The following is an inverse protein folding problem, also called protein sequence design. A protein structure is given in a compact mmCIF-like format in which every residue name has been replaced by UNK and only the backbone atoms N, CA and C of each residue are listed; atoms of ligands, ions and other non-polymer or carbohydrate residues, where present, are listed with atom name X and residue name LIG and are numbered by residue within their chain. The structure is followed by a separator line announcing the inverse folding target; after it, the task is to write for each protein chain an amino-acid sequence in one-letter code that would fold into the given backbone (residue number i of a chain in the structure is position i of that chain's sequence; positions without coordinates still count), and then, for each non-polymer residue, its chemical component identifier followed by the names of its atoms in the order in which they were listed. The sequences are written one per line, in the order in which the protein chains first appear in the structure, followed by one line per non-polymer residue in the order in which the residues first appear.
data_IF_328804179478
#
_entry.id   IF_328804179478
#
_cell.length_a   1.000
_cell.length_b   1.000
_cell.length_c   1.000
_cell.angle_alpha   90.00
_cell.angle_beta   90.00
_cell.angle_gamma   90.00
#
_symmetry.space_group_name_H-M   'P 1'
#
loop_
_entity.id
_entity.type
_entity.pdbx_description
1 polymer ?
#
# COMPACT_ATOMS: atom_id res chain seq x y z
N UNK A 1 23.19 -7.28 0.88
CA UNK A 1 22.06 -7.99 0.12
C UNK A 1 21.47 -7.11 -0.60
N UNK A 2 20.48 -6.96 -1.74
CA UNK A 2 19.76 -5.92 -2.77
C UNK A 2 18.85 -6.78 -2.74
N UNK A 3 17.41 -6.07 -3.54
CA UNK A 3 16.14 -6.77 -3.69
C UNK A 3 15.78 -6.27 -4.87
N UNK A 4 15.04 -6.93 -5.89
CA UNK A 4 14.22 -6.58 -6.58
C UNK A 4 12.64 -6.82 -6.35
N UNK A 5 11.38 -6.17 -6.92
CA UNK A 5 10.43 -6.76 -7.10
C UNK A 5 10.01 -7.05 -8.38
N UNK A 6 9.67 -8.43 -8.20
CA UNK A 6 9.18 -9.23 -9.75
C UNK A 6 7.49 -8.73 -9.57
N UNK A 7 6.52 -8.43 -9.82
CA UNK A 7 5.55 -8.20 -9.76
C UNK A 7 4.64 -7.94 -11.23
N UNK A 8 3.60 -8.02 -11.18
CA UNK A 8 2.34 -8.11 -12.35
C UNK A 8 1.94 -9.32 -12.71
N UNK A 9 0.79 -9.73 -13.60
CA UNK A 9 0.33 -10.72 -14.14
C UNK A 9 1.24 -11.50 -15.15
N UNK A 10 2.37 -11.08 -15.53
CA UNK A 10 3.28 -11.92 -16.17
C UNK A 10 4.52 -12.44 -14.97
N UNK A 11 4.23 -11.79 -14.11
CA UNK A 11 5.67 -12.11 -12.79
C UNK A 11 5.64 -13.96 -12.71
N UNK A 12 4.94 -14.42 -12.98
CA UNK A 12 4.77 -16.34 -12.64
C UNK A 12 4.96 -16.50 -13.98
N UNK A 13 5.40 -16.15 -15.28
CA UNK A 13 5.64 -16.71 -16.44
C UNK A 13 7.26 -16.28 -16.50
N UNK A 14 7.47 -15.35 -16.00
CA UNK A 14 8.88 -14.74 -16.48
C UNK A 14 9.52 -15.39 -15.11
N UNK A 15 9.19 -15.75 -13.28
CA UNK A 15 9.92 -16.55 -12.83
C UNK A 15 10.13 -18.35 -13.44
N UNK A 16 9.28 -18.51 -14.08
CA UNK A 16 9.15 -19.75 -14.35
C UNK A 16 10.68 -19.53 -16.14
N UNK A 17 10.49 -18.99 -16.50
CA UNK A 17 11.42 -18.84 -17.74
C UNK A 17 13.26 -18.52 -17.08
N UNK A 18 13.35 -18.06 -16.02
CA UNK A 18 14.67 -17.49 -15.32
C UNK A 18 15.30 -18.74 -14.16
N UNK A 19 14.21 -19.91 -14.07
CA UNK A 19 14.53 -21.00 -13.55
C UNK A 19 14.16 -21.21 -11.95
N UNK A 20 13.24 -20.11 -11.62
CA UNK A 20 12.61 -19.69 -10.18
C UNK A 20 11.12 -20.26 -9.83
N UNK A 21 10.86 -21.56 -10.41
CA UNK A 21 9.38 -22.66 -10.56
C UNK A 21 8.89 -22.80 -9.13
N UNK A 22 10.09 -22.68 -8.08
CA UNK A 22 9.47 -22.96 -7.11
C UNK A 22 8.76 -22.25 -5.80
N UNK A 23 8.76 -21.07 -6.86
CA UNK A 23 8.44 -19.40 -6.56
C UNK A 23 6.87 -19.74 -6.75
N UNK A 24 6.27 -20.79 -7.43
CA UNK A 24 4.96 -20.96 -7.51
C UNK A 24 4.32 -21.73 -6.88
N UNK A 25 5.03 -21.91 -5.55
CA UNK A 25 4.61 -23.09 -4.52
C UNK A 25 4.49 -22.36 -3.51
N UNK A 26 4.90 -21.65 -3.28
CA UNK A 26 5.02 -20.30 -1.92
C UNK A 26 2.99 -19.61 -2.01
N UNK A 27 2.44 -19.72 -0.56
CA UNK A 27 1.22 -19.16 -0.84
C UNK A 27 2.05 -17.83 -0.03
N UNK A 28 0.39 -16.76 0.17
CA UNK A 28 0.67 -15.58 0.48
C UNK A 28 1.43 -15.65 1.82
N UNK A 29 2.60 -14.52 2.03
CA UNK A 29 2.97 -14.61 2.99
C UNK A 29 4.50 -15.74 3.26
N UNK A 30 4.51 -16.71 2.42
CA UNK A 30 5.61 -17.55 2.44
C UNK A 30 6.72 -16.94 1.74
N UNK A 31 8.05 -17.55 2.28
CA UNK A 31 9.37 -17.40 1.63
C UNK A 31 9.90 -18.98 1.28
N UNK A 32 10.60 -19.59 0.06
CA UNK A 32 11.55 -19.97 0.00
C UNK A 32 13.16 -19.64 -0.72
N UNK A 33 13.83 -20.72 -0.99
CA UNK A 33 14.93 -20.28 -1.53
C UNK A 33 15.44 -20.77 -3.00
N UNK A 34 15.54 -19.92 -3.95
CA UNK A 34 15.24 -20.75 -5.45
C UNK A 34 16.89 -20.21 -6.10
N UNK A 35 16.86 -20.19 -7.58
CA UNK A 35 17.74 -19.68 -8.33
C UNK A 35 17.45 -19.26 -9.39
N UNK A 36 18.28 -17.46 -9.50
CA UNK A 36 18.29 -17.24 -11.55
C UNK A 36 18.84 -17.08 -11.92
N UNK A 37 19.24 -17.48 -13.00
CA UNK A 37 20.43 -17.32 -13.67
C UNK A 37 21.62 -18.49 -13.04
N UNK A 38 21.40 -19.01 -12.08
CA UNK A 38 22.53 -19.91 -11.67
C UNK A 38 23.07 -18.82 -9.69
N UNK A 39 22.16 -17.94 -9.74
CA UNK A 39 22.29 -16.80 -8.57
C UNK A 39 21.41 -17.53 -7.76
N UNK A 40 21.85 -17.74 -6.17
CA UNK A 40 21.19 -18.07 -5.01
C UNK A 40 20.07 -17.19 -4.90
N UNK A 41 18.40 -17.19 -4.74
CA UNK A 41 17.80 -15.97 -4.19
C UNK A 41 16.49 -16.93 -3.13
N UNK A 42 16.55 -15.34 -2.33
CA UNK A 42 15.50 -16.18 -1.56
C UNK A 42 14.04 -15.11 -1.82
N UNK A 43 13.24 -15.82 -2.24
CA UNK A 43 12.31 -15.43 -2.75
C UNK A 43 10.74 -15.50 -1.91
N UNK A 44 10.40 -14.32 -1.46
CA UNK A 44 9.41 -13.81 -0.78
C UNK A 44 7.85 -13.73 -1.56
N UNK A 45 6.78 -14.30 -1.10
CA UNK A 45 5.22 -13.92 -1.70
C UNK A 45 4.38 -13.21 -1.27
N UNK A 46 5.03 -11.68 -1.47
CA UNK A 46 4.31 -10.41 -0.90
C UNK A 46 4.38 -9.75 -2.12
N UNK A 47 3.44 -8.21 -2.12
CA UNK A 47 3.45 -7.38 -2.96
C UNK A 47 2.80 -5.93 -2.03
N UNK A 48 4.12 -4.81 -2.76
CA UNK A 48 3.79 -3.72 -2.26
C UNK A 48 3.17 -2.91 -3.09
N UNK A 49 2.87 -3.32 -4.97
CA UNK A 49 1.85 -2.94 -5.45
C UNK A 49 0.72 -3.29 -6.01
N UNK A 50 0.26 -4.54 -5.07
CA UNK A 50 -1.22 -5.23 -5.30
C UNK A 50 -1.31 -6.00 -5.93
N UNK A 51 -0.40 -6.72 -7.11
CA UNK A 51 -0.13 -7.64 -8.37
C UNK A 51 0.73 -8.85 -7.48
N UNK A 52 0.17 -10.17 -8.59
CA UNK A 52 0.77 -11.04 -8.32
C UNK A 52 2.09 -10.88 -8.35
N UNK A 53 3.13 -11.97 -7.44
CA UNK A 53 4.67 -11.20 -7.62
C UNK A 53 5.21 -11.65 -6.77
N UNK A 54 6.79 -11.57 -6.15
CA UNK A 54 7.57 -12.03 -5.17
C UNK A 54 8.63 -10.42 -5.18
N UNK A 55 9.49 -10.33 -3.76
CA UNK A 55 10.42 -9.66 -3.72
C UNK A 55 11.49 -10.63 -3.38
N UNK A 56 12.63 -10.41 -4.43
CA UNK A 56 13.70 -11.44 -4.56
C UNK A 56 14.89 -10.48 -4.23
N UNK A 57 15.16 -11.47 -3.02
CA UNK A 57 16.60 -11.25 -1.91
C UNK A 57 18.09 -11.96 -2.00
N UNK A 58 19.02 -11.26 -3.10
CA UNK A 58 20.04 -12.18 -2.81
C UNK A 58 21.65 -10.98 -3.13
N UNK A 59 22.21 -12.03 -3.05
CA UNK A 59 24.09 -10.95 -3.03
C UNK A 59 24.24 -10.01 -3.93
N UNK A 60 24.38 -8.12 -3.31
CA UNK A 60 24.59 -7.51 -3.30
C UNK A 60 25.36 -7.44 -5.12
N UNK A 61 26.32 -8.47 -4.74
CA UNK A 61 27.45 -8.63 -6.13
C UNK A 61 26.72 -9.36 -7.59
N UNK A 62 25.69 -9.55 -6.81
CA UNK A 62 24.77 -10.31 -8.10
C UNK A 62 23.75 -9.34 -8.65
N UNK A 63 23.36 -8.31 -8.25
CA UNK A 63 22.07 -7.33 -8.84
C UNK A 63 22.41 -7.02 -10.46
N UNK A 64 23.53 -7.00 -10.79
CA UNK A 64 23.46 -6.67 -12.15
C UNK A 64 22.80 -7.56 -13.29
N UNK A 65 23.32 -9.09 -12.38
CA UNK A 65 23.32 -10.40 -13.30
C UNK A 65 21.95 -10.34 -13.13
N UNK A 66 21.02 -10.20 -11.98
CA UNK A 66 19.81 -11.09 -11.63
C UNK A 66 18.93 -9.69 -11.88
N UNK A 67 19.23 -8.60 -12.31
CA UNK A 67 18.33 -7.28 -13.52
C UNK A 67 18.25 -8.18 -14.77
N UNK A 68 19.61 -8.34 -15.06
CA UNK A 68 19.86 -8.29 -16.15
C UNK A 68 18.88 -9.65 -17.13
N UNK A 69 18.63 -10.77 -16.10
CA UNK A 69 18.36 -12.00 -16.29
C UNK A 69 16.23 -11.77 -16.01
N UNK A 70 16.27 -10.93 -15.42
CA UNK A 70 14.54 -10.77 -15.68
C UNK A 70 14.52 -9.93 -16.45
N UNK A 71 15.17 -9.26 -16.65
CA UNK A 71 14.97 -8.24 -18.21
C UNK A 71 14.77 -8.67 -19.28
N UNK A 72 15.94 -9.80 -19.62
CA UNK A 72 15.87 -10.68 -21.36
C UNK A 72 14.72 -11.58 -20.92
N UNK A 73 14.18 -11.68 -20.10
CA UNK A 73 12.92 -12.60 -19.72
C UNK A 73 11.21 -11.83 -19.55
N UNK A 74 11.63 -10.25 -20.26
CA UNK A 74 10.52 -9.76 -20.67
C UNK A 74 10.23 -8.59 -19.34
N UNK A 75 10.68 -8.60 -18.20
CA UNK A 75 10.23 -7.92 -16.99
C UNK A 75 10.47 -5.98 -17.82
N UNK A 76 9.96 -5.70 -17.10
CA UNK A 76 10.28 -3.92 -17.64
C UNK A 76 10.55 -3.09 -15.88
N UNK A 77 11.23 -2.44 -16.10
CA UNK A 77 11.75 -1.56 -15.27
C UNK A 77 10.56 -0.56 -14.62
N UNK A 78 9.97 -1.04 -12.97
CA UNK A 78 9.20 0.61 -12.85
C UNK A 78 9.92 1.37 -11.60
N UNK A 79 9.77 2.71 -11.91
CA UNK A 79 9.96 3.19 -10.79
C UNK A 79 9.41 3.71 -9.39
N UNK A 80 9.83 4.84 -8.58
CA UNK A 80 9.18 4.73 -7.04
C UNK A 80 8.33 5.44 -7.07
N UNK A 81 7.94 6.21 -7.76
CA UNK A 81 6.72 7.00 -8.84
C UNK A 81 5.52 6.19 -8.86
N UNK A 82 5.79 5.38 -9.55
CA UNK A 82 4.56 4.24 -10.44
C UNK A 82 4.33 3.33 -8.97
N UNK A 83 5.52 2.73 -8.46
CA UNK A 83 5.11 1.75 -6.69
C UNK A 83 4.12 3.15 -5.78
N UNK A 84 4.68 4.71 -5.78
CA UNK A 84 3.72 5.01 -4.47
C UNK A 84 1.86 5.30 -5.12
N UNK A 85 1.83 5.36 -6.99
CA UNK A 85 0.68 5.39 -7.02
C UNK A 85 0.21 4.25 -6.88
N UNK A 86 0.57 2.90 -6.99
CA UNK A 86 0.09 1.85 -6.94
C UNK A 86 -0.08 1.46 -5.68
N UNK A 87 0.95 2.01 -4.53
CA UNK A 87 0.44 1.48 -3.07
C UNK A 87 -0.53 2.49 -2.30
N UNK A 88 -0.29 3.01 -2.48
CA UNK A 88 -1.90 4.26 -2.23
C UNK A 88 -3.09 3.60 -2.83
N UNK A 89 -3.02 3.64 -4.43
CA UNK A 89 -4.44 2.47 -4.83
C UNK A 89 -5.12 1.62 -4.01
N UNK A 90 -3.71 0.89 -3.18
CA UNK A 90 -3.65 -0.36 -2.59
C UNK A 90 -4.15 -0.18 -1.00
N UNK A 91 -4.39 1.91 -0.68
CA UNK A 91 -4.31 1.67 0.74
C UNK A 91 -3.29 1.06 1.74
N UNK A 92 -2.36 1.30 1.13
CA UNK A 92 -0.84 0.94 1.88
C UNK A 92 -0.40 2.13 2.41
N UNK A 93 -0.50 1.37 3.81
CA UNK A 93 0.31 3.13 5.26
C UNK A 93 1.99 2.62 4.71
N UNK A 94 2.37 3.54 5.08
CA UNK A 94 4.07 3.60 5.12
C UNK A 94 4.66 4.35 6.61
N UNK A 95 5.81 4.22 6.97
CA UNK A 95 6.16 5.00 8.20
C UNK A 95 6.83 6.29 7.42
N UNK A 96 6.33 7.16 8.02
CA UNK A 96 7.36 8.78 7.83
C UNK A 96 5.60 9.31 7.27
N UNK A 97 4.44 9.05 6.88
CA UNK A 97 3.53 9.14 6.29
C UNK A 97 2.24 8.96 7.14
N UNK A 98 2.07 7.96 6.59
CA UNK A 98 0.35 7.35 7.58
C UNK A 98 0.61 6.54 9.40
N UNK A 99 2.06 5.78 9.09
CA UNK A 99 2.52 5.70 10.50
C UNK A 99 3.80 6.27 10.74
N UNK A 100 3.74 6.93 12.02
CA UNK A 100 4.76 7.49 12.76
C UNK A 100 4.75 6.84 14.45
N UNK A 101 4.96 7.81 15.35
CA UNK A 101 4.83 8.39 16.75
C UNK A 101 3.70 8.52 17.46
N UNK A 102 2.83 9.27 16.61
CA UNK A 102 1.80 9.54 16.97
C UNK A 102 0.46 8.99 16.67
N UNK A 103 0.19 8.71 15.98
CA UNK A 103 -1.22 7.46 15.06
C UNK A 103 -0.74 6.02 15.96
N UNK A 104 -1.63 5.27 16.34
CA UNK A 104 -2.02 3.95 16.32
C UNK A 104 -2.51 3.43 15.78
N UNK A 105 -1.98 2.01 15.46
CA UNK A 105 -2.53 1.03 14.43
C UNK A 105 -4.45 0.92 14.53
N UNK A 106 -5.03 1.14 15.38
CA UNK A 106 -6.53 1.41 15.25
C UNK A 106 -6.63 1.86 14.46
N UNK A 107 -6.41 3.59 14.77
CA UNK A 107 -6.18 4.74 13.83
C UNK A 107 -6.06 4.22 12.74
N UNK A 108 -4.60 3.80 12.22
CA UNK A 108 -4.60 3.30 10.91
C UNK A 108 -5.16 2.04 10.29
N UNK A 109 -6.30 1.60 11.25
CA UNK A 109 -6.94 0.74 10.27
C UNK A 109 -6.14 -0.83 9.93
N UNK A 110 -4.96 -1.38 11.08
CA UNK A 110 -4.25 -2.17 11.37
C UNK A 110 -4.84 -2.75 12.21
N UNK A 111 -5.60 -2.90 12.52
CA UNK A 111 -6.43 -3.84 13.93
C UNK A 111 -6.15 -5.43 13.66
N UNK A 112 -6.03 -5.64 12.12
CA UNK A 112 -6.07 -7.44 11.40
C UNK A 112 -4.53 -7.78 11.73
N UNK A 113 -3.26 -6.69 12.15
CA UNK A 113 -1.89 -7.16 12.83
C UNK A 113 -1.84 -7.13 14.35
N UNK A 114 -2.88 -7.06 14.83
CA UNK A 114 -2.67 -7.64 16.37
C UNK A 114 -2.65 -8.55 17.12
N UNK A 115 -1.87 -9.19 17.50
CA UNK A 115 -2.07 -10.46 18.32
C UNK A 115 -2.73 -10.06 19.66
N UNK A 116 -4.13 -9.87 19.96
CA UNK A 116 -4.26 -9.76 21.75
C UNK A 116 -4.43 -10.38 22.71
N UNK A 117 -4.26 -11.52 21.95
CA UNK A 117 -3.40 -13.15 23.12
C UNK A 117 -2.06 -12.50 23.74
N UNK A 118 -1.14 -12.15 22.78
CA UNK A 118 0.24 -12.06 23.03
C UNK A 118 0.37 -10.88 24.22
N UNK A 119 1.29 -10.81 24.99
CA UNK A 119 2.13 -9.94 25.45
C UNK A 119 3.20 -9.34 24.73
N UNK A 120 2.89 -8.09 24.43
CA UNK A 120 3.92 -7.34 23.92
C UNK A 120 3.49 -5.75 24.43
N UNK A 121 4.69 -4.70 23.76
CA UNK A 121 4.78 -3.65 24.06
C UNK A 121 3.73 -2.71 23.35
N UNK A 122 2.87 -2.04 24.64
CA UNK A 122 1.42 -1.08 24.17
C UNK A 122 0.51 -1.40 24.21
N UNK A 123 0.46 -2.86 24.61
CA UNK A 123 -0.75 -3.83 24.87
C UNK A 123 -1.84 -3.03 25.87
N UNK A 124 -1.43 -2.44 26.64
CA UNK A 124 -2.23 -2.07 27.14
C UNK A 124 -2.91 -1.05 27.08
N UNK A 125 -2.31 -0.01 26.23
CA UNK A 125 -2.59 1.44 26.14
C UNK A 125 -3.77 0.98 24.29
N UNK A 126 -3.19 -0.10 23.33
CA UNK A 126 -4.42 -0.21 22.83
C UNK A 126 -5.24 -0.71 23.29
N UNK A 127 -5.13 -1.57 24.22
CA UNK A 127 -6.89 -2.07 24.51
C UNK A 127 -7.70 -0.86 25.06
N UNK A 128 -6.66 0.22 26.19
CA UNK A 128 -7.70 1.53 26.34
C UNK A 128 -8.25 2.04 25.27
N UNK A 129 -7.55 2.44 23.57
CA UNK A 129 -7.87 3.36 22.83
C UNK A 129 -9.16 2.16 22.35
N UNK A 130 -9.11 0.45 22.18
CA UNK A 130 -10.05 -0.05 21.67
C UNK A 130 -11.20 0.13 22.37
N UNK A 131 -10.99 0.61 23.80
CA UNK A 131 -12.56 0.58 24.92
C UNK A 131 -13.29 1.77 24.79
N UNK A 132 -12.05 2.76 24.64
CA UNK A 132 -12.79 4.86 24.28
C UNK A 132 -12.74 4.87 23.32
N UNK A 133 -12.33 4.01 22.19
CA UNK A 133 -12.52 4.31 20.69
C UNK A 133 -11.65 5.20 19.83
N UNK A 134 -11.54 4.73 18.54
CA UNK A 134 -10.30 6.05 17.93
C UNK A 134 -10.85 7.26 17.73
N UNK A 135 -10.19 8.40 17.90
CA UNK A 135 -10.49 9.43 17.39
C UNK A 135 -10.53 10.06 15.71
N UNK A 136 -9.03 9.29 15.37
CA UNK A 136 -9.00 9.63 14.20
C UNK A 136 -9.10 8.55 13.37
N UNK A 137 -9.31 8.59 11.78
CA UNK A 137 -9.34 7.11 11.40
C UNK A 137 -8.98 7.59 9.71
N UNK A 138 -8.19 6.55 9.12
CA UNK A 138 -7.16 6.30 7.75
C UNK A 138 -8.55 6.18 6.61
N UNK A 139 -8.66 6.75 5.77
CA UNK A 139 -9.40 6.88 4.67
C UNK A 139 -8.37 6.58 3.44
N UNK A 140 -9.44 6.53 2.31
CA UNK A 140 -8.71 6.86 0.91
C UNK A 140 -9.62 7.61 0.31
N UNK A 141 -9.24 8.75 -0.57
CA UNK A 141 -10.14 9.69 -0.92
C UNK A 141 -9.72 9.79 -2.19
N UNK A 142 -11.38 9.40 -3.36
CA UNK A 142 -10.85 9.54 -4.61
C UNK A 142 -11.34 10.68 -5.13
N UNK A 143 -10.60 11.79 -5.71
CA UNK A 143 -11.09 12.84 -6.40
C UNK A 143 -11.97 12.74 -7.85
N UNK A 144 -12.73 13.75 -8.17
CA UNK A 144 -14.24 13.45 -9.32
C UNK A 144 -13.46 14.11 -9.97
N UNK A 145 -12.31 15.13 -10.14
CA UNK A 145 -11.55 15.83 -11.06
C UNK A 145 -10.27 14.96 -11.75
N UNK A 146 -10.04 15.03 -12.74
CA UNK A 146 -9.16 13.90 -12.76
C UNK A 146 -7.77 15.18 -13.01
N UNK A 147 -7.85 16.02 -12.85
CA UNK A 147 -6.36 17.01 -13.15
C UNK A 147 -6.18 17.64 -11.35
N UNK A 148 -7.06 17.33 -10.56
CA UNK A 148 -7.09 17.59 -9.44
C UNK A 148 -6.12 16.61 -8.30
N UNK A 149 -4.90 16.74 -8.75
CA UNK A 149 -3.74 15.91 -8.00
C UNK A 149 -3.01 16.12 -6.53
N UNK A 150 -3.20 15.89 -5.53
CA UNK A 150 -2.94 16.74 -3.79
C UNK A 150 -1.21 15.90 -4.57
N UNK A 151 -0.48 16.63 -3.44
CA UNK A 151 0.20 16.23 -3.10
C UNK A 151 0.55 15.01 -1.99
N UNK A 152 0.08 15.70 -0.99
CA UNK A 152 -0.07 15.62 0.71
C UNK A 152 -0.07 16.15 1.61
N UNK A 153 -0.55 16.66 2.42
CA UNK A 153 -0.37 17.34 3.72
C UNK A 153 -1.93 18.52 3.50
N UNK A 154 -2.54 18.16 2.57
CA UNK A 154 -3.83 19.16 2.37
C UNK A 154 -4.88 19.16 3.11
N UNK A 155 -5.74 19.75 3.42
CA UNK A 155 -6.72 20.02 4.37
C UNK A 155 -7.70 19.41 4.01
N UNK A 156 -8.53 18.60 4.32
CA UNK A 156 -9.46 17.94 4.23
C UNK A 156 -10.72 18.53 5.02
N UNK A 157 -11.85 19.11 3.85
CA UNK A 157 -13.14 19.83 4.71
C UNK A 157 -14.10 18.90 4.38
N UNK A 158 -15.25 19.22 5.24
CA UNK A 158 -16.66 18.84 5.40
C UNK A 158 -17.56 19.95 5.51
N UNK A 159 -17.70 20.42 5.06
CA UNK A 159 -19.01 21.77 5.06
C UNK A 159 -17.81 22.70 5.04
N UNK A 160 -18.40 23.51 6.44
CA UNK A 160 -17.24 24.74 6.79
C UNK A 160 -16.34 24.34 7.67
N UNK A 161 -15.95 23.35 7.94
CA UNK A 161 -14.57 22.76 8.87
C UNK A 161 -13.58 21.72 8.01
N UNK A 162 -12.32 22.00 8.59
CA UNK A 162 -11.52 21.38 8.19
C UNK A 162 -11.56 19.92 9.24
N UNK A 163 -11.90 18.74 8.73
CA UNK A 163 -12.08 17.40 9.50
C UNK A 163 -10.63 16.58 9.43
N UNK A 164 -9.75 17.02 9.11
CA UNK A 164 -8.16 16.39 8.74
C UNK A 164 -7.35 16.47 8.20
N UNK A 165 -6.81 15.64 6.97
CA UNK A 165 -5.88 16.23 6.13
C UNK A 165 -5.18 14.79 5.40
N UNK A 166 -4.64 15.48 4.09
CA UNK A 166 -4.30 13.97 3.33
C UNK A 166 -2.80 13.80 4.15
N UNK A 167 -2.18 12.51 3.55
CA UNK A 167 -1.13 12.15 4.66
C UNK A 167 -0.39 11.45 2.99
N UNK A 168 -0.59 11.13 1.75
CA UNK A 168 -0.08 10.57 0.64
C UNK A 168 -1.24 10.75 -0.30
N UNK A 169 -0.56 11.10 -1.56
CA UNK A 169 -1.44 11.29 -2.70
C UNK A 169 -0.53 10.96 -3.95
N UNK A 170 -1.39 10.66 -5.25
CA UNK A 170 -0.86 10.54 -6.36
C UNK A 170 -1.98 10.20 -7.32
N UNK A 171 -1.36 10.61 -8.93
CA UNK A 171 -2.30 9.92 -9.77
C UNK A 171 -2.75 8.11 -9.89
N UNK A 172 -3.61 7.61 -9.78
CA UNK A 172 -3.87 6.49 -9.36
C UNK A 172 -4.11 5.73 -11.09
N UNK A 173 -3.69 5.20 -12.08
CA UNK A 173 -3.67 4.87 -13.39
C UNK A 173 -4.05 3.64 -13.19
N UNK A 174 -4.39 3.24 -12.24
CA UNK A 174 -5.31 1.67 -12.48
C UNK A 174 -7.23 2.10 -12.75
N UNK A 175 -6.80 3.17 -11.68
CA UNK A 175 -8.62 4.14 -11.54
C UNK A 175 -8.93 4.87 -12.38
N UNK A 176 -7.48 5.51 -12.87
CA UNK A 176 -7.94 6.90 -13.64
C UNK A 176 -8.51 7.67 -13.04
N UNK A 177 -7.85 8.06 -11.83
CA UNK A 177 -8.14 9.16 -11.04
C UNK A 177 -7.56 9.27 -9.94
N UNK A 178 -6.98 10.64 -9.25
CA UNK A 178 -6.35 11.17 -8.32
C UNK A 178 -6.96 10.35 -7.39
N UNK A 179 -5.84 10.23 -6.05
CA UNK A 179 -6.32 9.40 -4.74
C UNK A 179 -5.47 9.98 -3.89
N UNK A 180 -6.03 9.92 -2.70
CA UNK A 180 -5.09 10.22 -1.93
C UNK A 180 -5.70 9.34 -0.36
N UNK A 181 -4.29 9.08 0.25
CA UNK A 181 -4.83 8.60 1.91
C UNK A 181 -4.85 10.04 2.86
N UNK A 182 -5.86 10.02 3.78
CA UNK A 182 -5.94 10.98 4.75
C UNK A 182 -6.49 10.50 6.09
N UNK A 183 -6.19 11.25 6.53
CA UNK A 183 -6.37 10.91 8.04
C UNK A 183 -7.24 12.13 8.53
N UNK A 184 -8.64 11.60 8.86
CA UNK A 184 -9.88 12.41 9.44
C UNK A 184 -9.92 12.45 10.92
N UNK A 185 -10.18 13.42 11.40
CA UNK A 185 -10.64 13.76 12.94
C UNK A 185 -11.94 13.21 13.41
N UNK A 186 -12.60 11.94 12.74
CA UNK A 186 -13.79 11.16 12.97
C UNK A 186 -13.44 9.62 13.73
N UNK A 187 -14.22 9.67 14.46
CA UNK A 187 -14.43 7.93 14.84
C UNK A 187 -14.65 7.18 13.62
N UNK A 188 -14.76 5.69 14.09
CA UNK A 188 -15.20 4.91 12.84
C UNK A 188 -16.53 4.81 12.99
N UNK A 189 -17.60 5.10 13.03
CA UNK A 189 -18.88 5.45 13.10
C UNK A 189 -19.22 6.41 12.31
N UNK A 190 -18.40 7.70 12.66
CA UNK A 190 -18.77 8.92 11.76
C UNK A 190 -18.44 8.97 10.26
N UNK A 191 -16.69 8.25 10.30
CA UNK A 191 -16.16 8.09 8.88
C UNK A 191 -17.06 7.14 8.30
N UNK A 192 -17.71 5.90 9.06
CA UNK A 192 -18.67 5.14 8.27
C UNK A 192 -19.74 6.06 7.16
N UNK A 193 -19.90 6.49 7.69
CA UNK A 193 -21.28 7.61 7.59
C UNK A 193 -21.02 8.59 6.60
N UNK A 194 -19.89 8.72 6.37
CA UNK A 194 -19.54 10.04 5.33
C UNK A 194 -19.21 9.69 3.52
N UNK A 195 -19.74 10.22 3.17
CA UNK A 195 -19.93 9.64 1.65
C UNK A 195 -19.02 10.64 0.89
N UNK A 196 -18.78 12.09 1.01
CA UNK A 196 -18.15 12.61 0.44
C UNK A 196 -17.09 14.13 1.21
N UNK A 197 -16.43 14.51 0.77
CA UNK A 197 -15.37 15.31 1.46
C UNK A 197 -14.95 16.54 0.08
N UNK A 198 -14.14 17.41 0.38
CA UNK A 198 -13.40 18.73 -0.42
C UNK A 198 -12.03 18.40 -0.03
N UNK A 199 -11.27 18.56 -0.81
CA UNK A 199 -9.41 18.73 -0.62
C UNK A 199 -9.32 19.87 -0.62
N UNK A 200 -8.47 20.77 0.01
CA UNK A 200 -8.24 21.90 -0.33
C UNK A 200 -7.15 21.89 -1.07
N UNK A 201 -6.66 22.06 -2.42
CA UNK A 201 -5.38 22.02 -3.28
C UNK A 201 -4.79 23.07 -3.59
N UNK A 202 -3.98 23.95 -3.07
CA UNK A 202 -3.46 25.44 -3.24
C UNK A 202 -4.75 26.59 -3.17
N UNK A 203 -5.50 26.70 -2.58
CA UNK A 203 -6.44 27.03 -2.15
C UNK A 203 -7.61 26.93 -2.90
N UNK A 204 -8.02 25.76 -3.35
CA UNK A 204 -9.10 25.58 -4.41
C UNK A 204 -9.62 24.15 -3.66
N UNK A 205 -11.15 24.10 -3.88
CA UNK A 205 -11.79 22.73 -3.02
C UNK A 205 -12.07 21.84 -3.90
N UNK A 206 -11.83 20.87 -4.10
CA UNK A 206 -11.98 19.26 -4.81
C UNK A 206 -12.49 18.65 -4.25
N UNK A 207 -14.10 18.23 -4.46
CA UNK A 207 -14.69 17.24 -4.16
C UNK A 207 -14.09 15.64 -4.60
N UNK A 208 -14.28 15.17 -3.25
CA UNK A 208 -13.82 13.46 -3.50
C UNK A 208 -14.52 12.53 -2.93
N UNK A 209 -14.07 11.63 -3.62
CA UNK A 209 -15.41 10.39 -2.83
C UNK A 209 -14.52 9.44 -1.42
N UNK A 210 -15.14 9.38 -0.24
CA UNK A 210 -14.74 8.76 0.92
C UNK A 210 -15.04 7.19 0.90
N UNK A 211 -13.44 6.70 0.56
CA UNK A 211 -13.92 5.07 0.92
C UNK A 211 -12.73 4.30 2.22
N UNK A 212 -13.38 3.57 2.61
CA UNK A 212 -12.14 2.86 3.46
C UNK A 212 -11.86 1.08 3.23
N UNK A 213 -11.49 1.26 1.90
CA UNK A 213 -11.19 -0.01 1.09
C UNK A 213 -9.99 0.47 0.26
N UNK A 214 -9.19 -0.42 -0.30
CA UNK A 214 -8.69 0.05 -1.66
C UNK A 214 -8.99 0.07 -2.88
N UNK A 215 -9.03 1.63 -3.18
CA UNK A 215 -9.23 2.05 -4.13
C UNK A 215 -9.27 0.63 -5.33
N UNK A 216 -7.54 0.06 -5.53
CA UNK A 216 -7.74 -1.11 -6.13
C UNK A 216 -8.05 -2.54 -5.72
N UNK A 217 -8.58 -3.41 -6.45
CA UNK A 217 -8.66 -4.42 -6.00
C UNK A 217 -8.68 -4.53 -4.99
N UNK A 218 -10.06 -4.23 -3.95
CA UNK A 218 -10.51 -4.25 -2.52
C UNK A 218 -10.63 -5.73 -2.33
N UNK A 219 -10.77 -6.72 -2.75
CA UNK A 219 -10.66 -7.84 -2.09
C UNK A 219 -9.51 -8.51 -2.45
N UNK A 220 -8.23 -8.12 -2.98
CA UNK A 220 -6.85 -8.03 -2.85
C UNK A 220 -6.55 -9.62 -4.15
N UNK A 221 -7.48 -9.95 -4.96
CA UNK A 221 -7.58 -11.12 -5.53
C UNK A 221 -6.29 -11.40 -6.53
N UNK A 222 -5.88 -10.22 -6.82
CA UNK A 222 -4.48 -9.90 -7.68
C UNK A 222 -3.73 -10.84 -7.22
N UNK A 223 -3.00 -9.95 -5.67
CA UNK A 223 -2.04 -10.25 -5.32
C UNK A 223 -2.05 -11.68 -4.77
N UNK A 224 -3.37 -12.24 -4.34
CA UNK A 224 -3.23 -13.86 -3.87
C UNK A 224 -3.92 -15.14 -4.76
N UNK A 225 -3.79 -14.75 -5.88
CA UNK A 225 -4.16 -15.19 -7.17
C UNK A 225 -2.63 -16.15 -7.29
#
# INVERSE_FOLDING_TARGET
MATVALAGPESGRIASEVGASELHQLKYFQHTTTEIGGIPVRGMRVSFVGEAGWELSFEKGQAQKVAQTLLDAGAKPAGLFAQSSMRIEKRFAVIGHELDGDVSPLEAGMEFSIDWEKDFIGREALLETKEKGISETLVSIVLSDPLAVPLGNEPVWQDRAIIGKTTSASFGYRIGKPVALAFLDLNRDQAEGLDTVQVDIAGELYSGKVIRKPAFDPSGQRMKA
#
